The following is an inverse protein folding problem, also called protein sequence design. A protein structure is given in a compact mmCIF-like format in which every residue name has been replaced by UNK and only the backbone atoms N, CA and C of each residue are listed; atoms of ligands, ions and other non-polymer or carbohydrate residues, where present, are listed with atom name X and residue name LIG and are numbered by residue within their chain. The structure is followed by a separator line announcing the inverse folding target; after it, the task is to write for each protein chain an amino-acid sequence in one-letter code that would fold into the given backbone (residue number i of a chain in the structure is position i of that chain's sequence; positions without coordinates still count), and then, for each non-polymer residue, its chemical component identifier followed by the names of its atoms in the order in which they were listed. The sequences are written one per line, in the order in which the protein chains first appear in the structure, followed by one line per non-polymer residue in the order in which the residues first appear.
data_IF_586065079534
#
_entry.id   IF_586065079534
#
_cell.length_a   1.000
_cell.length_b   1.000
_cell.length_c   1.000
_cell.angle_alpha   90.00
_cell.angle_beta   90.00
_cell.angle_gamma   90.00
#
_symmetry.space_group_name_H-M   'P 1'
#
loop_
_entity.id
_entity.type
_entity.pdbx_description
1 polymer ?
#
# COMPACT_ATOMS: atom_id res chain seq x y z
N UNK A 1 -14.15 -0.44 -21.77
CA UNK A 1 -13.72 -1.23 -20.86
C UNK A 1 -14.95 -2.33 -20.57
N UNK A 2 -14.82 -3.64 -19.62
CA UNK A 2 -16.03 -4.14 -19.41
C UNK A 2 -16.70 -3.80 -18.39
N UNK A 3 -17.63 -4.32 -18.37
CA UNK A 3 -18.70 -4.07 -16.74
C UNK A 3 -17.80 -4.32 -15.78
N UNK A 4 -17.28 -6.11 -15.46
CA UNK A 4 -16.38 -6.37 -14.86
C UNK A 4 -15.16 -5.54 -14.32
N UNK A 5 -14.40 -5.04 -15.31
CA UNK A 5 -13.25 -4.03 -14.91
C UNK A 5 -13.61 -2.92 -14.58
N UNK A 6 -15.03 -2.20 -14.97
CA UNK A 6 -15.55 -1.01 -13.90
C UNK A 6 -16.04 -1.21 -12.56
N UNK A 7 -16.44 -2.31 -12.41
CA UNK A 7 -16.91 -2.47 -10.86
C UNK A 7 -15.62 -2.53 -10.10
N UNK A 8 -14.68 -3.55 -10.79
CA UNK A 8 -13.52 -4.08 -9.77
C UNK A 8 -12.36 -2.16 -9.57
N UNK A 9 -12.23 -1.46 -10.47
CA UNK A 9 -12.34 -0.20 -10.77
C UNK A 9 -12.66 0.52 -9.52
N UNK A 10 -14.13 0.67 -9.57
CA UNK A 10 -14.89 1.30 -8.48
C UNK A 10 -14.97 1.03 -6.80
N UNK A 11 -14.73 -0.74 -6.76
CA UNK A 11 -14.13 -1.34 -5.56
C UNK A 11 -12.74 -0.71 -5.05
N UNK A 12 -12.33 -0.77 -6.09
CA UNK A 12 -10.47 -0.55 -5.78
C UNK A 12 -10.73 1.20 -4.91
N UNK A 13 -11.53 2.09 -5.81
CA UNK A 13 -11.43 3.46 -5.67
C UNK A 13 -11.51 3.54 -4.14
N UNK A 14 -12.88 2.74 -3.83
CA UNK A 14 -13.40 3.35 -2.47
C UNK A 14 -13.17 2.81 -1.60
N UNK A 15 -12.35 1.19 -1.66
CA UNK A 15 -11.69 0.60 -0.72
C UNK A 15 -10.30 1.67 -0.30
N UNK A 16 -9.87 2.10 -1.24
CA UNK A 16 -8.42 2.91 -0.70
C UNK A 16 -8.80 4.24 -0.68
N UNK A 17 -9.73 4.55 -0.94
CA UNK A 17 -10.44 5.98 -0.31
C UNK A 17 -10.60 5.68 1.19
N UNK A 18 -11.21 5.03 1.10
CA UNK A 18 -11.81 4.47 3.14
C UNK A 18 -11.07 4.53 4.02
N UNK A 19 -9.47 3.39 3.37
CA UNK A 19 -8.58 3.19 4.39
C UNK A 19 -7.43 4.86 4.57
N UNK A 20 -7.64 5.49 3.45
CA UNK A 20 -7.01 6.79 3.93
C UNK A 20 -7.94 7.65 4.80
N UNK A 21 -8.86 8.02 4.52
CA UNK A 21 -9.70 8.55 5.03
C UNK A 21 -9.76 8.10 6.72
N UNK A 22 -9.83 6.55 6.61
CA UNK A 22 -9.26 5.91 8.39
C UNK A 22 -8.29 5.98 9.29
N UNK A 23 -7.09 6.05 8.28
CA UNK A 23 -5.60 6.11 8.64
C UNK A 23 -5.58 8.01 9.03
N UNK A 24 -6.07 8.64 8.06
CA UNK A 24 -6.05 10.38 8.70
C UNK A 24 -6.66 10.45 10.04
N UNK A 25 -8.01 10.10 10.33
CA UNK A 25 -9.00 10.19 11.12
C UNK A 25 -8.09 9.31 12.90
N UNK A 26 -7.39 8.47 12.54
CA UNK A 26 -6.57 7.39 13.72
C UNK A 26 -6.16 8.70 14.76
N UNK A 27 -6.18 8.23 15.94
CA UNK A 27 -5.34 8.53 16.89
C UNK A 27 -3.76 8.63 16.46
N UNK A 28 -3.41 7.46 16.06
CA UNK A 28 -1.91 6.99 15.69
C UNK A 28 -1.98 6.57 14.80
N UNK A 29 -1.25 7.20 13.90
CA UNK A 29 -1.20 6.96 12.16
C UNK A 29 -0.63 5.69 11.79
N UNK A 30 0.82 5.53 12.69
CA UNK A 30 2.15 4.63 12.94
C UNK A 30 1.18 3.14 13.15
N UNK A 31 0.94 3.32 14.44
CA UNK A 31 -0.23 1.71 14.93
C UNK A 31 -1.12 1.85 13.83
N UNK A 32 -1.72 2.37 13.32
CA UNK A 32 -2.84 1.79 12.06
C UNK A 32 -2.60 1.40 11.17
N UNK A 33 -1.15 2.07 10.59
CA UNK A 33 -0.16 1.34 9.35
C UNK A 33 -0.02 0.07 10.24
N UNK A 34 0.67 0.28 11.05
CA UNK A 34 1.44 -1.14 10.92
C UNK A 34 0.30 -2.43 11.30
N UNK A 35 -0.51 -2.22 12.15
CA UNK A 35 -1.71 -2.63 12.19
C UNK A 35 -2.96 -3.64 11.21
N UNK A 36 -2.95 -1.98 9.92
CA UNK A 36 -3.18 -2.49 8.60
C UNK A 36 -2.44 -3.35 7.89
N UNK A 37 -1.02 -3.66 8.06
CA UNK A 37 0.04 -4.15 7.57
C UNK A 37 0.04 -5.65 7.51
N UNK A 38 0.13 -5.77 9.09
CA UNK A 38 0.33 -7.15 9.69
C UNK A 38 -1.05 -7.62 9.67
N UNK A 39 -1.95 -7.35 9.76
CA UNK A 39 -3.08 -7.65 9.25
C UNK A 39 -3.49 -8.40 8.17
N UNK A 40 -2.89 -7.48 6.89
CA UNK A 40 -3.18 -7.71 5.58
C UNK A 40 -1.97 -9.09 5.50
N UNK A 41 -0.80 -8.71 5.72
CA UNK A 41 0.52 -9.90 5.80
C UNK A 41 -0.46 -11.42 6.67
N UNK A 42 -0.89 -11.41 7.78
CA UNK A 42 -1.49 -12.34 7.82
C UNK A 42 -2.62 -13.32 7.17
N UNK A 43 -3.71 -12.20 6.40
CA UNK A 43 -4.62 -12.90 5.82
C UNK A 43 -3.90 -13.12 4.46
N UNK A 44 -3.11 -12.47 4.24
CA UNK A 44 -2.37 -13.17 2.50
C UNK A 44 -1.12 -14.10 2.70
N UNK A 45 -0.82 -14.29 4.09
CA UNK A 45 0.68 -15.18 4.45
C UNK A 45 -0.04 -17.08 3.71
N UNK A 46 -1.13 -17.52 3.78
CA UNK A 46 -1.21 -18.90 3.11
C UNK A 46 -1.03 -18.58 1.76
N UNK A 47 -2.05 -17.51 1.37
CA UNK A 47 -1.38 -17.34 -0.09
C UNK A 47 0.19 -17.54 -1.07
N UNK A 48 0.51 -16.30 -0.11
CA UNK A 48 1.91 -15.79 -0.30
C UNK A 48 3.21 -17.41 0.04
N UNK A 49 2.53 -18.24 0.89
CA UNK A 49 3.50 -18.98 0.81
C UNK A 49 3.37 -20.54 -0.13
N UNK A 50 2.06 -20.53 -0.74
CA UNK A 50 1.47 -21.61 -1.72
C UNK A 50 2.06 -20.86 -3.09
N UNK A 51 2.44 -19.55 -3.67
CA UNK A 51 2.63 -19.22 -4.68
C UNK A 51 3.98 -18.78 -4.59
N UNK A 52 4.71 -19.12 -3.52
CA UNK A 52 6.76 -18.94 -3.58
C UNK A 52 6.85 -20.58 -3.25
N UNK A 53 6.32 -21.26 -3.29
CA UNK A 53 6.42 -22.69 -3.29
C UNK A 53 6.07 -23.31 -5.20
N UNK A 54 5.36 -22.54 -5.48
CA UNK A 54 5.22 -23.14 -7.25
C UNK A 54 5.40 -22.52 -7.55
N UNK A 55 6.20 -20.93 -7.44
CA UNK A 55 7.20 -20.16 -8.09
C UNK A 55 8.27 -19.73 -7.12
N UNK A 56 9.02 -20.81 -7.15
CA UNK A 56 10.30 -20.31 -6.30
C UNK A 56 11.41 -18.95 -6.82
N UNK A 57 11.20 -17.82 -5.27
CA UNK A 57 11.93 -17.36 -5.99
C UNK A 57 13.45 -17.36 -6.40
N UNK A 58 14.38 -16.82 -7.15
CA UNK A 58 16.01 -16.94 -7.63
C UNK A 58 16.31 -16.35 -6.90
N UNK A 59 17.30 -16.21 -6.68
CA UNK A 59 18.50 -16.04 -5.76
C UNK A 59 18.29 -14.00 -5.65
N UNK A 60 18.83 -14.01 -7.24
CA UNK A 60 18.51 -12.46 -7.41
C UNK A 60 17.00 -11.51 -7.24
N UNK A 61 16.00 -12.66 -7.68
CA UNK A 61 14.85 -12.40 -7.51
C UNK A 61 14.67 -11.62 -5.55
N UNK A 62 15.27 -11.91 -4.76
CA UNK A 62 15.41 -11.75 -3.19
C UNK A 62 15.77 -9.83 -3.05
N UNK A 63 16.68 -9.70 -4.38
CA UNK A 63 17.31 -8.11 -4.04
C UNK A 63 16.00 -7.21 -4.03
N UNK A 64 15.41 -7.63 -5.33
CA UNK A 64 13.78 -6.86 -5.52
C UNK A 64 12.97 -6.69 -4.29
N UNK A 65 12.91 -8.06 -3.74
CA UNK A 65 11.80 -8.26 -2.65
C UNK A 65 12.48 -7.29 -1.61
N UNK A 66 13.83 -7.53 -1.16
CA UNK A 66 14.28 -6.85 -0.29
C UNK A 66 14.02 -5.07 -0.46
N UNK A 67 14.58 -4.59 -1.27
CA UNK A 67 14.18 -3.13 -2.03
C UNK A 67 12.88 -2.86 -2.34
N UNK A 68 11.93 -3.84 -2.36
CA UNK A 68 10.29 -3.49 -2.35
C UNK A 68 9.73 -3.18 -0.33
N UNK A 69 10.18 -4.23 -0.02
CA UNK A 69 10.21 -4.05 1.33
C UNK A 69 10.89 -2.60 2.04
N UNK A 70 11.59 -2.44 1.80
CA UNK A 70 12.62 -1.33 1.86
C UNK A 70 12.04 0.09 1.62
N UNK A 71 11.81 0.04 0.62
CA UNK A 71 11.17 1.65 -0.25
C UNK A 71 9.26 1.82 0.26
N UNK A 72 8.82 0.27 0.71
CA UNK A 72 7.05 0.46 1.05
C UNK A 72 7.28 0.67 2.31
N UNK A 73 7.87 0.25 3.31
CA UNK A 73 8.42 0.66 4.70
C UNK A 73 8.92 2.00 5.15
N UNK A 74 9.79 3.27 4.02
CA UNK A 74 9.82 4.31 4.10
C UNK A 74 8.65 5.15 3.39
N UNK A 75 8.21 4.58 2.75
CA UNK A 75 7.27 5.31 1.90
C UNK A 75 5.73 4.95 3.14
N UNK A 76 5.33 3.75 3.73
CA UNK A 76 4.13 4.10 4.69
C UNK A 76 4.29 5.16 6.00
N UNK A 77 5.91 4.75 6.36
CA UNK A 77 6.39 5.35 7.71
C UNK A 77 6.02 7.15 7.24
N UNK A 78 6.33 7.52 6.36
CA UNK A 78 6.82 9.14 5.40
C UNK A 78 5.39 9.28 5.57
N UNK A 79 4.04 8.48 4.72
CA UNK A 79 2.63 8.76 4.41
C UNK A 79 2.09 8.97 5.81
N UNK A 80 2.23 8.25 7.39
CA UNK A 80 2.16 8.33 8.37
C UNK A 80 1.89 9.50 9.12
N UNK A 81 3.31 10.04 8.75
CA UNK A 81 3.87 11.54 9.51
C UNK A 81 3.46 12.40 8.83
N UNK A 82 3.51 12.43 7.09
CA UNK A 82 2.55 13.42 6.45
C UNK A 82 1.37 13.73 6.71
N UNK A 83 0.37 12.73 7.04
CA UNK A 83 -0.87 12.81 7.56
C UNK A 83 -1.49 13.21 9.12
N UNK A 84 -0.19 13.29 9.60
CA UNK A 84 -0.14 14.02 11.15
C UNK A 84 0.06 15.60 11.24
N UNK A 85 0.70 15.67 10.37
CA UNK A 85 1.12 17.00 9.69
C UNK A 85 0.18 17.87 8.82
N UNK A 86 -0.04 17.31 7.43
CA UNK A 86 -1.17 18.68 6.73
C UNK A 86 -2.34 17.25 6.15
N UNK A 87 -3.40 18.21 5.46
CA UNK A 87 -4.38 18.00 5.23
C UNK A 87 -4.47 16.93 4.51
N UNK A 88 -5.42 15.56 4.51
CA UNK A 88 -5.94 14.45 3.34
C UNK A 88 -5.69 15.57 1.50
N UNK A 89 -6.56 16.41 1.41
CA UNK A 89 -6.93 16.77 0.60
C UNK A 89 -5.42 17.96 -0.29
N UNK A 90 -4.53 17.77 0.17
CA UNK A 90 -2.72 18.26 0.27
C UNK A 90 -1.99 16.81 0.05
N UNK A 91 -1.53 16.08 1.43
CA UNK A 91 -0.99 15.01 1.06
C UNK A 91 -1.17 14.10 0.04
N UNK A 92 -2.68 13.79 -0.36
CA UNK A 92 -2.77 12.89 -0.91
C UNK A 92 -2.38 12.64 -2.50
N UNK A 93 -2.75 13.98 -3.05
CA UNK A 93 -2.50 14.36 -4.33
C UNK A 93 -0.57 14.34 -4.48
N UNK A 94 -0.04 14.93 -3.09
CA UNK A 94 1.55 14.70 -4.03
C UNK A 94 1.48 13.05 -3.66
N UNK A 95 1.52 12.61 -2.41
CA UNK A 95 1.97 11.51 -2.51
C UNK A 95 1.30 10.37 -3.21
N UNK A 96 0.42 10.57 -4.27
CA UNK A 96 -0.14 9.64 -5.71
C UNK A 96 0.19 10.19 -6.76
N UNK A 97 0.25 11.51 -7.22
CA UNK A 97 0.53 12.23 -8.03
C UNK A 97 2.76 12.35 -8.69
N UNK A 98 3.33 11.70 -7.40
CA UNK A 98 4.58 11.50 -7.80
C UNK A 98 5.28 10.41 -8.90
N UNK A 99 3.91 9.19 -8.83
CA UNK A 99 4.38 8.04 -8.99
C UNK A 99 4.05 8.09 -10.64
N UNK A 100 3.27 8.80 -11.09
CA UNK A 100 3.13 8.68 -12.98
C UNK A 100 3.91 9.74 -13.31
N UNK A 101 4.48 11.06 -12.41
CA UNK A 101 5.76 11.92 -12.41
C UNK A 101 6.91 11.32 -12.65
N UNK A 102 6.94 10.56 -12.44
CA UNK A 102 8.71 9.32 -12.09
C UNK A 102 8.96 8.07 -13.29
N UNK A 103 7.39 8.04 -14.15
CA UNK A 103 7.68 6.80 -14.85
C UNK A 103 7.40 7.70 -16.10
N UNK A 104 7.89 7.45 -17.05
CA UNK A 104 7.90 8.45 -18.67
C UNK A 104 7.03 7.71 -19.19
#
# INVERSE_FOLDING_TARGET
MTSLALSLVLLASVAHSGWNFLLKRSEDNEVFIWGLLAATSVLLAPLGVVLAWRNPIEPFGWLFVTATVVLHTLYFGLLGRSYTVGDLSLVYPIARGMGPMLVP
#
